data_IF_509835618141
#
_entry.id   IF_509835618141
#
_cell.length_a   1.000
_cell.length_b   1.000
_cell.length_c   1.000
_cell.angle_alpha   90.00
_cell.angle_beta   90.00
_cell.angle_gamma   90.00
#
_symmetry.space_group_name_H-M   'P 1'
#
loop_
_entity.id
_entity.type
_entity.pdbx_description
1 polymer ?
#
# COMPACT_ATOMS: atom_id res chain seq x y z
N UNK A 1 32.91 12.28 -9.37
CA UNK A 1 33.14 11.18 -8.15
C UNK A 1 31.24 11.05 -8.34
N UNK A 2 30.96 9.88 -8.55
CA UNK A 2 28.94 9.71 -8.25
C UNK A 2 28.27 9.66 -7.04
N UNK A 3 28.29 10.75 -7.01
CA UNK A 3 27.21 11.33 -5.33
C UNK A 3 25.77 10.04 -5.42
N UNK A 4 26.31 8.52 -4.81
CA UNK A 4 25.45 8.00 -5.55
C UNK A 4 24.57 7.53 -3.37
N UNK A 5 23.12 7.52 -3.23
CA UNK A 5 22.82 7.25 -2.13
C UNK A 5 23.51 5.84 -1.43
N UNK A 6 24.10 5.70 -0.16
CA UNK A 6 24.07 4.72 0.56
C UNK A 6 23.38 3.75 1.58
N UNK A 7 22.15 3.59 1.25
CA UNK A 7 21.38 3.15 1.98
C UNK A 7 22.09 2.30 3.09
N UNK A 8 21.53 2.55 4.50
CA UNK A 8 22.10 0.87 5.28
C UNK A 8 20.53 1.16 6.42
N UNK A 9 19.74 -0.06 6.12
CA UNK A 9 18.85 -0.46 6.94
C UNK A 9 18.89 -1.04 7.79
N UNK A 10 17.98 -0.94 9.15
CA UNK A 10 18.37 -1.82 10.09
C UNK A 10 16.92 -1.84 10.44
N UNK A 11 15.94 -3.28 11.45
CA UNK A 11 14.83 -2.97 11.36
C UNK A 11 14.59 -1.90 12.98
N UNK A 12 13.56 -1.60 12.85
CA UNK A 12 13.17 -0.20 14.28
C UNK A 12 11.89 -0.71 14.26
N UNK A 13 11.45 -0.77 15.80
CA UNK A 13 10.05 -0.67 16.13
C UNK A 13 9.58 0.81 16.55
N UNK A 14 8.89 1.28 15.60
CA UNK A 14 8.26 2.63 15.69
C UNK A 14 6.87 2.70 16.77
N UNK A 15 6.57 3.14 17.80
CA UNK A 15 5.56 3.61 18.87
C UNK A 15 4.98 4.65 18.02
N UNK A 16 3.59 4.54 18.09
CA UNK A 16 2.48 5.37 16.92
C UNK A 16 1.46 5.92 18.03
N UNK A 17 0.84 6.97 18.28
CA UNK A 17 0.03 7.61 18.80
C UNK A 17 -1.27 6.92 19.27
N UNK A 18 -1.60 5.79 18.33
CA UNK A 18 -2.65 5.03 18.90
C UNK A 18 -2.21 3.88 19.48
N UNK A 19 -1.15 3.98 20.34
CA UNK A 19 -0.77 2.79 21.01
C UNK A 19 -0.04 1.44 19.82
N UNK A 20 -0.01 1.36 18.78
CA UNK A 20 0.28 0.81 17.68
C UNK A 20 1.82 0.58 17.56
N UNK A 21 2.13 -0.55 18.06
CA UNK A 21 4.23 -0.41 17.57
C UNK A 21 4.08 -1.51 16.47
N UNK A 22 4.60 -0.97 15.36
CA UNK A 22 5.02 -1.10 14.46
C UNK A 22 6.42 -1.16 13.45
N UNK A 23 6.67 -2.60 13.12
CA UNK A 23 8.33 -2.85 13.22
C UNK A 23 8.54 -2.92 11.52
N UNK A 24 9.35 -1.93 11.27
CA UNK A 24 10.12 -1.75 9.97
C UNK A 24 11.48 -1.43 9.56
N UNK A 25 11.83 -1.56 8.29
CA UNK A 25 13.15 -1.54 8.05
C UNK A 25 13.29 0.47 8.04
N UNK A 26 14.30 0.70 8.56
CA UNK A 26 14.79 2.43 8.62
C UNK A 26 16.04 2.72 8.30
N UNK A 27 16.28 3.36 7.48
CA UNK A 27 17.72 3.88 6.89
C UNK A 27 18.49 5.41 7.86
N UNK A 28 19.56 4.04 8.41
CA UNK A 28 20.02 5.04 9.63
C UNK A 28 21.11 6.35 8.52
N UNK A 29 20.79 6.73 7.88
CA UNK A 29 21.76 7.37 6.67
C UNK A 29 20.95 8.68 6.38
N UNK A 30 20.05 8.12 5.84
CA UNK A 30 18.78 9.15 5.11
C UNK A 30 17.89 9.35 6.37
N UNK A 31 17.66 8.75 7.37
CA UNK A 31 16.77 8.62 8.12
C UNK A 31 15.47 8.33 7.36
N UNK A 32 15.32 7.37 6.39
CA UNK A 32 14.10 6.95 5.66
C UNK A 32 13.74 6.12 6.27
N UNK A 33 11.83 5.78 6.32
CA UNK A 33 11.40 4.75 6.83
C UNK A 33 11.01 3.70 5.30
N UNK A 34 10.52 2.69 5.45
CA UNK A 34 9.98 2.05 4.56
C UNK A 34 8.59 1.16 5.22
N UNK A 35 7.31 1.44 4.01
CA UNK A 35 6.07 0.70 4.44
C UNK A 35 6.79 -1.04 4.25
N UNK A 36 5.83 -1.88 5.33
CA UNK A 36 5.88 -3.13 5.11
C UNK A 36 4.95 -3.84 4.38
N UNK A 37 4.40 -3.11 3.87
CA UNK A 37 2.88 -3.79 2.94
C UNK A 37 3.42 -3.89 2.12
N UNK A 38 4.27 -2.17 1.33
CA UNK A 38 4.61 -2.29 0.07
C UNK A 38 6.10 -3.12 -0.16
N UNK A 39 6.62 -3.36 0.68
CA UNK A 39 8.16 -3.59 0.60
C UNK A 39 8.09 -4.89 1.71
N UNK A 40 9.22 -5.60 1.32
CA UNK A 40 9.02 -7.18 1.95
C UNK A 40 10.64 -6.84 3.03
N UNK A 41 10.01 -6.38 4.11
CA UNK A 41 11.16 -5.92 4.99
C UNK A 41 11.92 -7.11 5.44
N UNK A 42 11.86 -8.37 5.58
CA UNK A 42 12.52 -9.75 5.33
C UNK A 42 13.58 -9.27 4.44
N UNK A 43 13.38 -8.99 2.87
CA UNK A 43 14.36 -9.04 1.88
C UNK A 43 15.29 -7.86 2.16
N UNK A 44 15.13 -6.73 2.46
CA UNK A 44 15.44 -5.25 2.75
C UNK A 44 16.62 -5.23 4.00
N UNK A 45 16.34 -5.63 5.10
CA UNK A 45 16.47 -5.72 6.44
C UNK A 45 16.43 -7.09 7.00
N UNK A 46 16.82 -8.33 6.46
CA UNK A 46 17.11 -9.43 6.72
C UNK A 46 17.11 -10.01 8.74
N UNK A 47 18.52 -8.87 9.03
CA UNK A 47 18.89 -8.98 10.24
C UNK A 47 18.43 -7.58 11.44
N UNK A 48 18.34 -8.20 12.31
CA UNK A 48 18.28 -7.10 13.28
C UNK A 48 18.90 -5.72 13.80
N UNK A 49 20.02 -6.45 13.52
CA UNK A 49 21.85 -6.50 14.35
C UNK A 49 22.42 -5.47 13.30
N UNK A 50 22.30 -6.36 12.14
CA UNK A 50 23.34 -5.90 10.78
C UNK A 50 22.45 -5.15 9.66
N UNK A 51 23.23 -4.06 9.96
CA UNK A 51 22.62 -2.88 8.61
C UNK A 51 22.97 -3.54 7.33
N UNK A 52 21.61 -3.53 6.34
CA UNK A 52 21.25 -3.64 5.16
C UNK A 52 21.69 -2.59 3.92
N UNK A 53 22.25 -3.15 2.69
CA UNK A 53 22.28 -1.99 1.75
C UNK A 53 21.61 -2.07 0.60
N UNK A 54 20.87 -3.27 0.89
CA UNK A 54 20.03 -3.46 -0.16
C UNK A 54 19.33 -1.61 -0.55
N UNK A 55 19.48 -1.78 -2.30
CA UNK A 55 18.81 -0.77 -2.49
C UNK A 55 17.42 -1.53 -3.11
N UNK A 56 16.01 -0.35 -2.59
CA UNK A 56 14.65 -0.74 -3.19
C UNK A 56 14.35 -0.02 -4.49
N UNK A 57 14.44 -0.58 -5.15
CA UNK A 57 13.91 0.16 -6.75
C UNK A 57 12.54 0.32 -6.34
N UNK A 58 11.84 1.36 -6.79
CA UNK A 58 10.36 1.58 -7.40
C UNK A 58 9.85 1.44 -5.24
N UNK A 59 10.39 1.91 -4.07
CA UNK A 59 9.86 2.14 -3.19
C UNK A 59 8.89 3.63 -2.66
N UNK A 60 8.08 3.69 -1.74
CA UNK A 60 7.36 4.96 -1.20
C UNK A 60 8.42 4.94 -0.21
N UNK A 61 9.31 5.91 -0.34
CA UNK A 61 9.68 6.64 1.35
C UNK A 61 9.14 7.36 2.07
N UNK A 62 9.32 6.87 3.63
CA UNK A 62 8.78 7.95 4.57
C UNK A 62 9.55 8.90 5.40
N UNK A 63 9.07 10.17 5.64
CA UNK A 63 10.33 11.19 6.77
C UNK A 63 9.92 10.79 7.64
N UNK A 64 8.57 10.42 8.13
CA UNK A 64 8.10 10.38 9.44
C UNK A 64 7.23 9.13 9.93
N UNK A 65 7.05 8.72 10.64
CA UNK A 65 6.29 7.76 11.62
C UNK A 65 4.56 7.57 11.36
N UNK A 66 4.23 8.49 11.40
CA UNK A 66 2.92 9.37 11.16
C UNK A 66 2.89 9.38 9.71
N UNK A 67 3.41 9.87 8.56
CA UNK A 67 3.58 9.68 7.31
C UNK A 67 2.91 8.63 6.85
N UNK A 68 4.25 7.42 7.52
CA UNK A 68 3.93 6.04 7.11
C UNK A 68 2.54 5.52 8.22
N UNK A 69 2.14 5.57 8.81
CA UNK A 69 0.71 5.43 9.26
C UNK A 69 -0.39 6.03 8.96
N UNK A 70 -0.77 7.36 8.27
CA UNK A 70 -1.41 7.65 7.53
C UNK A 70 -1.21 7.04 5.71
N UNK A 71 -0.30 6.62 5.36
CA UNK A 71 0.01 5.99 4.10
C UNK A 71 -0.86 4.06 4.62
N UNK A 72 -0.30 3.68 5.43
CA UNK A 72 -0.71 2.21 5.86
C UNK A 72 -2.72 2.34 6.20
N UNK A 73 -2.73 3.60 6.73
CA UNK A 73 -4.44 3.22 6.99
C UNK A 73 -4.88 3.50 5.08
N UNK A 74 -4.58 4.46 4.72
CA UNK A 74 -5.14 4.37 2.89
C UNK A 74 -5.06 2.90 2.54
N UNK A 75 -3.85 2.04 2.79
CA UNK A 75 -4.07 0.56 2.14
C UNK A 75 -5.48 -0.09 2.55
N UNK A 76 -5.99 0.04 4.14
CA UNK A 76 -6.56 -0.53 4.80
C UNK A 76 -8.13 0.00 4.23
N UNK A 77 -8.17 1.30 4.02
CA UNK A 77 -9.31 1.99 3.42
C UNK A 77 -9.75 1.68 1.50
N UNK A 78 -8.76 1.23 0.95
CA UNK A 78 -8.53 0.61 -0.28
C UNK A 78 -8.86 -0.46 -0.32
N UNK A 79 -8.57 -1.49 0.87
CA UNK A 79 -8.91 -2.77 0.81
C UNK A 79 -10.78 -2.67 0.74
N UNK A 80 -11.26 -1.99 2.02
CA UNK A 80 -12.13 -1.81 1.80
C UNK A 80 -13.24 -1.25 0.65
N UNK A 81 -12.63 -0.26 -0.03
CA UNK A 81 -13.22 0.08 -1.24
C UNK A 81 -12.98 -1.14 -2.68
N UNK A 82 -12.10 -1.88 -2.21
CA UNK A 82 -12.24 -2.58 -3.37
C UNK A 82 -13.14 -3.89 -3.27
N UNK A 83 -13.49 -4.07 -1.79
CA UNK A 83 -14.37 -4.48 -1.51
C UNK A 83 -15.76 -4.74 -1.46
N UNK A 84 -16.04 -3.24 -2.03
CA UNK A 84 -17.65 -1.77 -1.70
C UNK A 84 -17.56 -2.80 -3.94
N UNK A 85 -16.90 -2.54 -4.60
CA UNK A 85 -16.41 -2.55 -6.13
C UNK A 85 -16.60 -4.31 -6.55
N UNK A 86 -16.47 -4.74 -5.76
CA UNK A 86 -16.62 -6.24 -6.44
C UNK A 86 -17.77 -6.95 -6.05
N UNK A 87 -18.32 -6.38 -5.36
CA UNK A 87 -20.00 -6.86 -5.04
C UNK A 87 -20.91 -6.04 -6.17
N UNK A 88 -20.65 -5.22 -6.76
CA UNK A 88 -21.41 -4.47 -7.77
C UNK A 88 -21.42 -4.80 -9.31
N UNK A 89 -20.89 -5.68 -9.93
CA UNK A 89 -20.63 -6.93 -11.20
C UNK A 89 -21.28 -7.84 -11.20
N UNK A 90 -21.93 -8.50 -10.56
CA UNK A 90 -23.00 -9.52 -10.71
C UNK A 90 -24.52 -9.43 -10.70
N UNK A 91 -25.20 -7.72 -10.99
CA UNK A 91 -26.83 -8.02 -10.76
C UNK A 91 -26.93 -7.05 -11.87
N UNK A 92 -26.89 -6.97 -13.08
CA UNK A 92 -27.38 -6.26 -14.41
C UNK A 92 -27.94 -7.15 -15.51
N UNK A 93 -28.54 -7.89 -15.49
CA UNK A 93 -29.43 -8.90 -17.02
C UNK A 93 -30.47 -8.19 -16.60
N UNK A 94 -31.00 -6.95 -17.57
CA UNK A 94 -32.16 -6.04 -17.69
C UNK A 94 -32.91 -7.45 -18.35
N UNK A 95 -33.87 -8.40 -17.16
CA UNK A 95 -35.48 -8.76 -17.69
C UNK A 95 -36.03 -7.55 -18.52
N UNK A 96 -36.55 -7.22 -19.36
CA UNK A 96 -37.92 -6.53 -20.47
C UNK A 96 -38.34 -7.46 -21.43
N UNK A 97 -39.36 -8.39 -20.12
CA UNK A 97 -40.67 -9.19 -21.35
C UNK A 97 -41.76 -7.97 -21.94
N UNK A 98 -42.02 -8.38 -23.16
CA UNK A 98 -43.49 -8.67 -23.89
C UNK A 98 -44.02 -7.19 -24.32
N UNK A 99 -44.19 -7.15 -25.76
CA UNK A 99 -45.15 -7.06 -26.00
C UNK A 99 -46.42 -5.86 -25.95
N UNK A 100 -46.86 -5.14 -27.35
CA UNK A 100 -47.91 -5.19 -27.59
C UNK A 100 -48.18 -3.90 -28.97
N UNK A 101 -48.59 -4.46 -30.23
CA UNK A 101 -49.31 -4.04 -31.54
C UNK A 101 -49.39 -2.81 -32.04
N UNK A 102 -49.42 -2.71 -32.91
CA UNK A 102 -50.15 -2.05 -34.65
C UNK A 102 -50.08 -0.59 -34.43
N UNK A 103 -50.39 -0.33 -36.11
CA UNK A 103 -50.88 0.49 -36.87
C UNK A 103 -50.13 1.71 -37.20
N UNK A 104 -49.74 2.72 -38.45
CA UNK A 104 -50.37 3.15 -39.04
C UNK A 104 -48.96 3.36 -40.45
N UNK A 105 -49.58 3.17 -41.54
CA UNK A 105 -49.31 3.87 -43.43
C UNK A 105 -48.47 4.13 -43.38
N UNK A 106 -47.59 3.91 -44.22
CA UNK A 106 -47.63 4.14 -45.65
C UNK A 106 -46.76 3.41 -47.02
#
# INVERSE_FOLDING_TARGET
>A
MSYGWEAKWIRRKFKMAEGIEIETCYDIVSNLILCPICVNISKVCPSVTEPSSTLVSNATYFFSPEDLFHHMRAHAKMTEWSRIYTVSEEEEEPEEEEELEEDLST
#
